data_IF_272437758825
#
_entry.id   IF_272437758825
#
_cell.length_a   1.000
_cell.length_b   1.000
_cell.length_c   1.000
_cell.angle_alpha   90.00
_cell.angle_beta   90.00
_cell.angle_gamma   90.00
#
_symmetry.space_group_name_H-M   'P 1'
#
loop_
_entity.id
_entity.type
_entity.pdbx_description
1 polymer ?
#
# COMPACT_ATOMS: atom_id res chain seq x y z
N UNK A 1 11.08 -19.61 -24.45
CA UNK A 1 11.45 -18.35 -25.25
C UNK A 1 10.77 -19.19 -26.54
N UNK A 2 11.05 -20.00 -27.11
CA UNK A 2 10.26 -21.06 -28.00
C UNK A 2 8.80 -20.47 -28.59
N UNK A 3 7.95 -20.51 -27.73
CA UNK A 3 7.07 -19.46 -28.01
C UNK A 3 6.72 -18.42 -28.05
N UNK A 4 7.43 -17.52 -27.32
CA UNK A 4 7.67 -15.90 -27.69
C UNK A 4 8.12 -15.82 -29.16
N UNK A 5 8.63 -16.74 -29.45
CA UNK A 5 9.35 -16.41 -30.83
C UNK A 5 8.25 -16.73 -32.16
N UNK A 6 7.63 -17.09 -31.78
CA UNK A 6 6.01 -17.61 -32.51
C UNK A 6 5.27 -16.13 -32.51
N UNK A 7 5.46 -15.15 -32.00
CA UNK A 7 4.56 -13.69 -31.98
C UNK A 7 4.88 -13.59 -32.91
N UNK A 8 4.10 -13.06 -33.83
CA UNK A 8 4.35 -12.35 -35.57
C UNK A 8 3.64 -11.10 -35.16
N UNK A 9 2.62 -10.81 -33.66
CA UNK A 9 1.97 -9.70 -33.83
C UNK A 9 2.60 -8.07 -34.04
N UNK A 10 2.10 -7.09 -34.58
CA UNK A 10 3.18 -5.96 -34.86
C UNK A 10 2.42 -4.71 -34.69
N UNK A 11 2.96 -3.67 -33.85
CA UNK A 11 1.96 -2.43 -33.26
C UNK A 11 1.09 -2.25 -34.48
N UNK A 12 1.22 -1.93 -35.59
CA UNK A 12 0.80 -1.42 -37.13
C UNK A 12 -0.59 -2.34 -36.83
N UNK A 13 -0.59 -3.71 -37.19
CA UNK A 13 -1.79 -4.21 -36.24
C UNK A 13 -2.74 -3.88 -35.69
N UNK A 14 -2.80 -3.63 -34.64
CA UNK A 14 -3.53 -3.12 -33.92
C UNK A 14 -3.73 -1.14 -34.43
N UNK A 15 -2.84 -0.55 -34.87
CA UNK A 15 -2.98 0.66 -35.38
C UNK A 15 -4.41 0.81 -36.34
N UNK A 16 -3.72 -0.06 -37.38
CA UNK A 16 -4.84 -0.50 -38.62
C UNK A 16 -6.36 -1.38 -38.07
N UNK A 17 -6.44 -2.08 -37.05
CA UNK A 17 -7.68 -2.68 -36.37
C UNK A 17 -8.63 -0.70 -35.67
N UNK A 18 -7.83 -0.10 -35.08
CA UNK A 18 -8.49 0.97 -34.47
C UNK A 18 -8.62 2.00 -34.93
N UNK A 19 -8.03 1.95 -37.03
CA UNK A 19 -8.12 3.01 -38.01
C UNK A 19 -9.68 2.66 -38.72
N UNK A 20 -9.75 1.09 -38.90
CA UNK A 20 -11.12 0.63 -39.25
C UNK A 20 -12.14 0.90 -38.44
N UNK A 21 -12.08 0.30 -36.71
CA UNK A 21 -12.97 0.70 -36.66
C UNK A 21 -13.66 2.01 -36.10
N UNK A 22 -12.40 3.01 -36.25
CA UNK A 22 -12.97 4.89 -36.18
C UNK A 22 -13.78 4.71 -36.97
N UNK A 23 -13.29 4.57 -38.69
CA UNK A 23 -13.69 4.56 -40.00
C UNK A 23 -15.16 4.34 -39.64
N UNK A 24 -15.64 2.95 -39.72
CA UNK A 24 -16.84 2.37 -39.20
C UNK A 24 -17.67 2.73 -38.42
N UNK A 25 -17.12 3.38 -37.30
CA UNK A 25 -17.72 4.47 -36.09
C UNK A 25 -18.36 5.86 -37.19
N UNK A 26 -17.70 6.37 -37.70
CA UNK A 26 -17.79 7.71 -38.93
C UNK A 26 -18.82 7.67 -39.64
N UNK A 27 -18.57 6.32 -40.33
CA UNK A 27 -19.58 5.87 -41.71
C UNK A 27 -20.85 5.84 -40.68
N UNK A 28 -21.33 5.27 -39.80
CA UNK A 28 -22.22 4.76 -38.79
C UNK A 28 -22.62 6.11 -38.78
N UNK A 29 -22.35 7.20 -37.97
CA UNK A 29 -22.62 8.48 -37.34
C UNK A 29 -23.12 9.50 -38.47
N UNK A 30 -22.43 9.64 -39.55
CA UNK A 30 -22.74 10.15 -40.83
C UNK A 30 -24.45 9.71 -41.32
N UNK A 31 -23.98 8.37 -41.51
CA UNK A 31 -25.53 7.66 -41.84
C UNK A 31 -27.06 8.44 -40.60
N UNK A 32 -26.54 8.32 -39.28
CA UNK A 32 -27.15 8.95 -38.47
C UNK A 32 -27.32 10.77 -38.34
N UNK A 33 -26.63 10.94 -39.20
CA UNK A 33 -26.34 12.58 -39.10
C UNK A 33 -26.15 13.22 -38.20
N UNK A 34 -24.99 12.46 -37.67
CA UNK A 34 -24.25 12.95 -36.35
C UNK A 34 -22.93 13.31 -36.63
N UNK A 35 -21.88 14.42 -36.23
CA UNK A 35 -20.57 14.91 -36.97
C UNK A 35 -19.99 14.86 -35.72
N UNK A 36 -19.89 14.10 -34.32
CA UNK A 36 -18.91 14.22 -33.53
C UNK A 36 -19.52 13.16 -32.58
N UNK A 37 -18.36 12.47 -31.73
CA UNK A 37 -18.95 11.44 -30.84
C UNK A 37 -19.58 12.12 -29.76
N UNK A 38 -18.82 13.01 -29.41
CA UNK A 38 -19.54 14.24 -28.34
C UNK A 38 -21.18 14.44 -28.64
N UNK A 39 -21.51 14.37 -29.90
CA UNK A 39 -23.00 14.54 -30.51
C UNK A 39 -24.01 12.90 -30.13
N UNK A 40 -23.54 12.21 -30.65
CA UNK A 40 -23.32 10.66 -29.95
C UNK A 40 -23.50 10.28 -28.65
N UNK A 41 -22.67 10.48 -27.60
CA UNK A 41 -23.18 9.71 -25.87
C UNK A 41 -24.63 10.34 -25.79
N UNK A 42 -25.22 9.88 -25.25
CA UNK A 42 -26.18 9.78 -24.36
C UNK A 42 -27.36 9.86 -25.21
N UNK A 43 -27.35 9.17 -26.78
CA UNK A 43 -28.60 9.58 -27.63
C UNK A 43 -28.96 7.82 -27.63
N UNK A 44 -29.84 7.69 -26.73
CA UNK A 44 -30.70 6.71 -26.46
C UNK A 44 -31.88 7.09 -26.95
N UNK A 45 -32.47 7.89 -28.29
CA UNK A 45 -33.41 8.09 -29.51
C UNK A 45 -32.77 7.19 -30.17
N UNK A 46 -31.46 7.40 -30.35
CA UNK A 46 -31.12 6.73 -31.55
C UNK A 46 -31.17 5.21 -31.58
N UNK A 47 -31.37 4.11 -30.63
CA UNK A 47 -31.12 3.27 -30.38
C UNK A 47 -32.69 2.70 -29.73
N UNK A 48 -33.19 1.70 -30.25
CA UNK A 48 -34.16 0.77 -30.15
C UNK A 48 -34.21 -0.70 -29.88
N UNK A 49 -34.58 -1.32 -29.34
CA UNK A 49 -34.84 -3.07 -29.57
C UNK A 49 -35.83 -3.05 -30.77
N UNK A 50 -34.68 -4.68 -31.46
CA UNK A 50 -35.66 -5.21 -32.62
C UNK A 50 -36.38 -5.99 -32.41
N UNK A 51 -37.34 -5.48 -32.75
CA UNK A 51 -38.34 -6.75 -32.23
C UNK A 51 -38.12 -8.18 -33.23
N UNK A 52 -38.22 -9.49 -32.82
CA UNK A 52 -37.94 -10.51 -32.67
C UNK A 52 -38.92 -11.39 -32.70
N UNK A 53 -40.14 -11.89 -33.39
CA UNK A 53 -41.45 -12.30 -33.56
C UNK A 53 -41.10 -13.78 -33.43
N UNK A 54 -40.01 -14.75 -34.36
CA UNK A 54 -39.76 -15.43 -34.53
C UNK A 54 -38.86 -16.59 -33.53
N UNK A 55 -38.11 -15.82 -32.25
CA UNK A 55 -37.69 -16.79 -31.02
C UNK A 55 -37.87 -16.43 -29.46
N UNK A 56 -38.74 -17.33 -29.94
CA UNK A 56 -39.50 -17.07 -28.07
C UNK A 56 -38.34 -17.06 -26.95
N UNK A 57 -37.42 -17.27 -27.15
CA UNK A 57 -35.88 -17.09 -25.87
C UNK A 57 -35.67 -14.75 -26.08
N UNK A 58 -35.55 -15.45 -27.14
CA UNK A 58 -35.42 -13.21 -27.16
C UNK A 58 -36.46 -12.05 -27.14
N UNK A 59 -37.65 -13.15 -27.05
CA UNK A 59 -39.20 -12.20 -26.66
C UNK A 59 -38.98 -12.38 -25.53
N UNK A 60 -38.31 -12.64 -24.70
CA UNK A 60 -38.20 -12.53 -23.18
C UNK A 60 -37.12 -11.85 -22.82
N UNK A 61 -36.28 -10.92 -23.59
CA UNK A 61 -35.46 -9.56 -23.04
C UNK A 61 -36.22 -8.75 -23.38
N UNK A 62 -36.31 -7.79 -22.10
CA UNK A 62 -36.92 -6.66 -21.89
C UNK A 62 -35.83 -5.61 -21.60
N UNK A 63 -35.49 -4.85 -22.63
CA UNK A 63 -33.98 -3.55 -22.51
C UNK A 63 -34.81 -2.35 -22.46
N UNK A 64 -36.42 -2.16 -21.85
CA UNK A 64 -36.97 -0.43 -21.09
C UNK A 64 -35.72 -0.16 -20.01
N UNK A 65 -35.48 -1.04 -19.37
CA UNK A 65 -34.28 -0.22 -18.28
C UNK A 65 -33.23 0.54 -18.84
N UNK A 66 -32.61 -0.20 -20.15
CA UNK A 66 -31.37 0.11 -20.41
C UNK A 66 -31.64 1.27 -21.77
N UNK A 67 -32.69 1.35 -22.26
CA UNK A 67 -33.19 2.47 -23.00
C UNK A 67 -33.77 3.62 -22.38
N UNK A 68 -34.06 3.57 -20.80
CA UNK A 68 -34.58 4.26 -20.13
C UNK A 68 -33.95 5.90 -19.80
N UNK A 69 -34.41 6.65 -20.46
CA UNK A 69 -34.11 8.10 -21.02
C UNK A 69 -34.55 8.79 -19.81
N UNK A 70 -34.04 9.53 -18.53
CA UNK A 70 -34.66 10.11 -17.77
C UNK A 70 -35.10 11.53 -17.68
N UNK A 71 -36.25 12.12 -17.72
CA UNK A 71 -36.10 13.84 -17.98
C UNK A 71 -35.27 14.39 -17.52
N UNK A 72 -34.54 15.06 -17.96
CA UNK A 72 -33.55 16.21 -17.52
C UNK A 72 -33.31 17.43 -17.98
N UNK A 73 -33.24 18.30 -17.18
CA UNK A 73 -33.29 19.74 -17.86
C UNK A 73 -32.14 19.79 -19.28
N UNK A 74 -32.69 21.16 -19.60
CA UNK A 74 -31.51 21.14 -21.29
C UNK A 74 -30.21 22.00 -20.69
N UNK A 75 -30.37 22.36 -19.64
CA UNK A 75 -29.21 22.64 -18.83
C UNK A 75 -28.30 21.33 -18.41
N UNK A 76 -28.59 20.25 -18.25
CA UNK A 76 -27.68 19.12 -17.98
C UNK A 76 -27.10 18.45 -18.94
N UNK A 77 -25.86 18.59 -19.74
CA UNK A 77 -25.36 17.77 -21.00
C UNK A 77 -25.37 16.41 -20.56
N UNK A 78 -25.11 15.77 -21.90
CA UNK A 78 -25.22 14.34 -21.80
C UNK A 78 -24.09 14.04 -21.89
N UNK A 79 -22.82 14.64 -21.53
CA UNK A 79 -21.27 14.35 -20.99
C UNK A 79 -20.90 15.26 -20.47
N UNK A 80 -19.28 14.53 -19.62
CA UNK A 80 -18.92 15.42 -19.03
C UNK A 80 -18.27 16.95 -19.41
N UNK A 81 -18.93 17.70 -18.44
CA UNK A 81 -18.97 19.47 -18.35
C UNK A 81 -18.05 19.75 -17.19
N UNK A 82 -18.16 19.04 -15.94
CA UNK A 82 -17.60 19.79 -14.93
C UNK A 82 -16.82 18.80 -14.15
N UNK A 83 -15.22 19.42 -14.53
CA UNK A 83 -14.20 18.76 -13.38
C UNK A 83 -14.36 18.26 -12.24
N UNK A 84 -14.07 17.67 -11.86
CA UNK A 84 -14.13 16.88 -10.20
C UNK A 84 -13.58 17.77 -9.39
N UNK A 85 -13.78 18.69 -8.33
CA UNK A 85 -12.98 19.14 -7.20
C UNK A 85 -12.54 18.09 -5.91
N UNK A 86 -11.44 17.42 -6.01
CA UNK A 86 -10.81 16.42 -5.06
C UNK A 86 -10.33 17.29 -3.98
N UNK A 87 -10.35 18.56 -3.53
CA UNK A 87 -9.68 19.44 -2.42
C UNK A 87 -8.23 19.30 -2.17
N UNK A 88 -7.77 18.47 -3.24
CA UNK A 88 -6.41 18.64 -2.64
C UNK A 88 -5.21 19.61 -2.39
N UNK A 89 -5.55 20.84 -3.07
CA UNK A 89 -4.98 22.05 -2.35
C UNK A 89 -5.05 22.04 -0.61
N UNK A 90 -5.88 21.37 0.20
CA UNK A 90 -6.24 21.38 1.41
C UNK A 90 -5.60 20.47 1.96
N UNK A 91 -5.25 19.59 1.53
CA UNK A 91 -4.23 18.14 2.02
C UNK A 91 -2.72 19.04 2.70
N UNK A 92 -2.40 17.66 3.90
CA UNK A 92 -0.98 18.68 4.77
C UNK A 92 -0.54 18.65 3.92
N UNK A 93 0.11 17.59 2.79
CA UNK A 93 1.26 17.55 1.59
C UNK A 93 0.86 19.26 1.03
N UNK A 94 -0.13 19.38 0.09
CA UNK A 94 -0.24 20.53 -1.04
C UNK A 94 -0.51 22.12 0.21
N UNK A 95 -0.68 21.89 1.22
CA UNK A 95 -1.02 23.22 1.94
C UNK A 95 0.32 23.81 2.50
N UNK A 96 1.53 22.46 2.91
CA UNK A 96 2.39 22.97 3.91
C UNK A 96 3.75 22.09 3.56
N UNK A 97 3.86 20.63 3.43
CA UNK A 97 4.94 19.89 3.56
C UNK A 97 5.71 20.10 2.07
N UNK A 98 4.80 20.34 0.80
CA UNK A 98 5.83 20.54 -0.59
C UNK A 98 6.33 21.59 -0.22
N UNK A 99 5.90 23.06 -0.25
CA UNK A 99 6.76 24.39 -0.02
C UNK A 99 7.85 24.12 1.36
N UNK A 100 7.68 23.11 1.82
CA UNK A 100 8.78 23.11 3.54
C UNK A 100 9.54 22.08 2.73
N UNK A 101 9.72 20.89 1.81
CA UNK A 101 10.54 19.79 1.40
C UNK A 101 11.03 20.63 0.17
N UNK A 102 10.44 21.50 -0.39
CA UNK A 102 11.23 22.55 -1.68
C UNK A 102 12.49 21.98 -1.68
N UNK A 103 13.27 22.98 -0.64
CA UNK A 103 14.67 22.68 -1.01
C UNK A 103 15.48 21.04 -1.13
N UNK A 104 15.21 20.42 -0.44
CA UNK A 104 15.26 18.57 -0.04
C UNK A 104 15.04 18.15 -1.54
N UNK A 105 13.56 18.42 -2.20
CA UNK A 105 13.30 18.21 -3.32
C UNK A 105 13.96 19.05 -4.39
N UNK A 106 14.46 20.04 -4.79
CA UNK A 106 15.80 20.90 -5.52
C UNK A 106 17.01 20.49 -5.25
N UNK A 107 17.20 20.61 -4.74
CA UNK A 107 18.97 20.70 -3.97
C UNK A 107 18.99 19.98 -3.22
N UNK A 108 18.45 18.24 -2.76
CA UNK A 108 18.78 17.72 -2.00
C UNK A 108 19.46 18.00 -1.07
N UNK A 109 18.70 19.33 -0.30
CA UNK A 109 19.14 19.83 0.92
C UNK A 109 18.23 19.05 2.43
N UNK A 110 19.14 18.64 3.33
CA UNK A 110 18.44 17.88 4.43
C UNK A 110 17.84 18.85 5.28
N UNK A 111 15.80 18.52 5.42
CA UNK A 111 15.14 19.13 5.90
C UNK A 111 15.02 18.52 7.20
N UNK A 112 14.40 18.88 8.11
CA UNK A 112 13.74 18.64 9.91
C UNK A 112 12.76 19.36 9.84
N UNK A 113 11.28 19.08 9.86
CA UNK A 113 10.15 19.74 10.55
C UNK A 113 9.28 18.62 11.84
N UNK A 114 8.93 19.44 12.01
CA UNK A 114 8.29 18.94 13.21
C UNK A 114 6.67 19.14 13.11
N UNK A 115 5.65 18.60 12.93
CA UNK A 115 4.15 18.94 12.70
C UNK A 115 3.23 18.35 13.65
N UNK A 116 2.17 19.54 13.70
CA UNK A 116 0.87 17.98 14.47
C UNK A 116 -0.12 17.64 13.39
N UNK A 117 -0.10 16.63 13.49
CA UNK A 117 -1.20 15.95 12.88
C UNK A 117 -2.21 15.38 13.47
N UNK A 118 -3.09 15.07 12.75
CA UNK A 118 -4.64 14.66 13.24
C UNK A 118 -5.33 13.88 12.13
N UNK A 119 -6.24 12.92 12.49
CA UNK A 119 -6.84 11.75 11.73
C UNK A 119 -7.32 12.38 10.50
N UNK A 120 -8.32 13.47 10.32
CA UNK A 120 -8.71 14.17 8.77
C UNK A 120 -7.39 14.36 7.87
N UNK A 121 -6.12 14.30 8.55
CA UNK A 121 -4.63 14.36 7.54
C UNK A 121 -4.93 12.74 7.12
N UNK A 122 -5.33 12.30 5.96
CA UNK A 122 -5.03 11.22 5.45
C UNK A 122 -3.55 11.62 4.38
N UNK A 123 -2.99 10.30 3.77
CA UNK A 123 -2.20 9.89 2.91
C UNK A 123 -0.82 11.12 3.04
N UNK A 124 -0.65 11.49 4.30
CA UNK A 124 0.36 11.84 4.57
C UNK A 124 1.89 12.11 4.14
N UNK A 125 2.55 12.69 3.25
CA UNK A 125 3.93 12.50 2.90
C UNK A 125 3.90 11.54 1.47
N UNK A 126 2.59 11.66 0.91
CA UNK A 126 3.03 10.90 -0.44
C UNK A 126 2.42 11.95 -1.43
N UNK A 127 2.59 12.99 -1.35
CA UNK A 127 2.35 13.86 -2.33
C UNK A 127 3.97 14.76 -2.72
N UNK A 128 4.84 14.69 -1.51
CA UNK A 128 6.35 14.99 -1.26
C UNK A 128 6.81 13.79 -1.92
N UNK A 129 6.50 12.06 -1.43
CA UNK A 129 6.92 11.29 -2.27
C UNK A 129 7.02 11.23 -3.45
N UNK A 130 6.31 11.46 -4.63
CA UNK A 130 5.53 11.50 -5.64
C UNK A 130 6.61 12.59 -6.46
N UNK A 131 6.49 13.98 -5.70
CA UNK A 131 7.84 14.83 -6.59
C UNK A 131 9.19 14.57 -6.28
N UNK A 132 9.71 13.64 -5.17
CA UNK A 132 10.90 13.16 -5.14
C UNK A 132 11.39 12.38 -5.92
N UNK A 133 9.91 11.35 -6.16
CA UNK A 133 10.55 10.13 -7.35
C UNK A 133 9.87 10.74 -8.90
N UNK A 134 9.48 11.55 -9.50
CA UNK A 134 9.08 12.73 -10.28
C UNK A 134 10.68 12.77 -10.66
N UNK A 135 11.29 13.55 -9.90
CA UNK A 135 12.92 14.00 -9.98
C UNK A 135 13.90 13.01 -10.37
N UNK A 136 13.77 11.63 -9.10
CA UNK A 136 14.81 10.94 -9.02
C UNK A 136 14.55 9.95 -9.17
N UNK A 137 13.70 9.63 -9.72
CA UNK A 137 13.28 7.90 -10.17
C UNK A 137 13.25 7.14 -8.65
N UNK A 138 14.20 5.92 -9.59
CA UNK A 138 13.90 4.72 -8.13
C UNK A 138 15.32 5.46 -7.14
N UNK A 139 15.97 5.78 -7.58
CA UNK A 139 17.22 6.25 -6.73
C UNK A 139 17.08 7.10 -6.04
N UNK A 140 15.83 7.83 -5.62
CA UNK A 140 15.18 8.73 -4.50
C UNK A 140 16.02 9.80 -4.24
N UNK A 141 16.35 10.22 -2.65
CA UNK A 141 17.09 11.48 -2.09
C UNK A 141 18.03 10.01 -1.45
N UNK A 142 19.50 10.92 -0.61
CA UNK A 142 20.13 10.82 0.23
C UNK A 142 19.39 10.06 1.32
N UNK A 143 19.88 9.06 2.09
CA UNK A 143 18.89 8.87 3.56
C UNK A 143 19.01 9.81 4.20
N UNK A 144 17.79 10.10 5.11
CA UNK A 144 16.91 11.44 5.93
C UNK A 144 17.16 12.42 5.31
N UNK A 145 17.52 12.64 4.05
CA UNK A 145 17.32 14.21 3.25
C UNK A 145 16.16 14.93 3.64
N UNK A 146 14.92 13.76 3.87
CA UNK A 146 13.46 14.54 3.94
C UNK A 146 13.19 13.64 5.36
N UNK A 147 13.11 14.65 6.50
CA UNK A 147 12.90 13.46 8.03
C UNK A 147 11.64 15.06 8.63
N UNK A 148 10.49 13.96 8.98
CA UNK A 148 9.29 15.03 9.17
C UNK A 148 8.90 13.96 10.17
N UNK A 149 8.45 14.79 11.45
CA UNK A 149 8.33 13.87 12.68
C UNK A 149 7.05 14.60 12.63
N UNK A 150 5.67 13.64 13.39
CA UNK A 150 4.56 14.36 13.36
C UNK A 150 4.14 13.89 15.05
N UNK A 151 2.74 15.05 15.31
CA UNK A 151 2.42 14.82 17.09
C UNK A 151 0.62 15.02 16.71
N UNK A 152 0.33 13.81 17.24
CA UNK A 152 -1.31 13.36 17.55
C UNK A 152 -1.37 12.02 16.56
N UNK A 153 -2.57 11.95 15.93
CA UNK A 153 -3.38 10.86 15.56
C UNK A 153 -3.19 11.12 13.78
N UNK A 154 -2.69 10.12 12.92
CA UNK A 154 -2.69 10.37 11.40
C UNK A 154 -3.79 9.44 11.21
N UNK A 155 -4.53 9.92 10.12
CA UNK A 155 -4.89 9.59 9.38
C UNK A 155 -4.63 8.43 8.52
N UNK A 156 -5.73 7.68 7.74
CA UNK A 156 -5.73 6.23 6.87
C UNK A 156 -4.39 6.91 5.62
N UNK A 157 -3.52 5.65 5.35
CA UNK A 157 -2.58 5.77 4.45
C UNK A 157 -1.45 6.62 4.98
N UNK A 158 -1.28 7.10 6.37
CA UNK A 158 0.29 7.84 6.72
C UNK A 158 1.57 7.10 6.04
N UNK A 159 2.18 8.13 5.27
CA UNK A 159 3.45 7.63 4.69
C UNK A 159 3.27 6.65 3.77
N UNK A 160 1.78 6.48 2.39
CA UNK A 160 1.99 5.68 1.95
C UNK A 160 2.78 6.38 0.72
N UNK A 161 3.61 5.22 0.12
CA UNK A 161 4.52 5.11 -1.68
C UNK A 161 5.53 6.54 -1.21
N UNK A 162 6.10 6.65 0.23
CA UNK A 162 7.21 7.34 0.15
C UNK A 162 8.31 6.58 -0.32
N UNK A 163 9.40 7.54 -1.06
CA UNK A 163 10.33 6.35 -1.76
C UNK A 163 11.60 6.73 -0.99
N UNK A 164 12.69 5.71 -0.80
CA UNK A 164 14.13 6.65 -0.52
C UNK A 164 14.62 7.58 -0.14
N UNK A 165 15.15 7.77 1.12
CA UNK A 165 15.60 9.36 1.80
C UNK A 165 14.17 10.10 2.14
N UNK A 166 13.03 9.66 2.33
CA UNK A 166 12.27 9.81 2.97
C UNK A 166 12.18 9.47 4.82
N UNK A 167 11.83 9.74 5.87
CA UNK A 167 11.88 9.74 7.25
C UNK A 167 10.79 10.40 7.83
N UNK A 168 9.41 9.12 8.02
CA UNK A 168 8.60 9.67 8.90
C UNK A 168 8.20 8.92 10.37
N UNK A 169 8.16 10.16 11.04
CA UNK A 169 8.69 10.09 12.36
C UNK A 169 6.75 9.98 13.04
N UNK A 170 6.34 9.29 14.13
CA UNK A 170 5.05 9.88 14.41
C UNK A 170 5.05 9.30 16.10
N UNK A 171 4.86 10.45 16.71
CA UNK A 171 4.21 10.26 18.18
C UNK A 171 3.10 10.43 18.33
N UNK A 172 2.45 8.98 18.54
CA UNK A 172 0.72 8.94 18.62
C UNK A 172 0.61 7.91 18.21
N UNK A 173 -0.09 7.57 17.79
CA UNK A 173 -1.16 6.15 16.90
C UNK A 173 -1.36 6.62 15.56
N UNK A 174 -1.91 5.74 14.10
CA UNK A 174 -2.19 5.63 13.20
C UNK A 174 -3.21 4.87 13.00
N UNK A 175 -3.56 5.30 12.01
CA UNK A 175 -5.44 4.48 11.24
C UNK A 175 -5.06 3.55 10.19
N UNK A 176 -5.83 3.10 9.41
CA UNK A 176 -5.46 1.47 8.45
C UNK A 176 -4.40 2.37 7.50
N UNK A 177 -4.11 1.29 6.83
CA UNK A 177 -2.98 1.51 5.56
C UNK A 177 -1.63 1.92 6.09
N UNK A 178 -1.42 2.39 6.88
CA UNK A 178 0.29 2.87 7.37
C UNK A 178 1.10 1.95 6.66
N UNK A 179 1.80 2.99 5.71
CA UNK A 179 3.00 2.55 5.07
C UNK A 179 2.82 1.83 3.38
N UNK A 180 1.27 1.70 3.32
CA UNK A 180 0.77 1.36 1.65
C UNK A 180 1.50 1.60 0.73
N UNK A 181 2.36 0.41 0.53
CA UNK A 181 3.04 0.73 -0.69
C UNK A 181 4.36 1.43 -0.32
N UNK A 182 4.77 1.22 0.49
CA UNK A 182 6.00 1.42 1.19
C UNK A 182 7.69 1.23 0.20
N UNK A 183 8.31 2.59 -0.58
CA UNK A 183 9.03 2.15 -1.43
C UNK A 183 10.32 2.75 -1.42
N UNK A 184 11.00 2.44 -0.21
CA UNK A 184 12.31 2.88 0.17
C UNK A 184 12.36 3.51 1.43
N UNK A 185 11.36 4.28 1.66
CA UNK A 185 11.51 5.39 2.82
C UNK A 185 11.61 4.74 4.11
N UNK A 186 11.75 5.16 5.41
CA UNK A 186 11.67 4.97 6.83
C UNK A 186 10.39 5.33 7.73
N UNK A 187 9.36 4.34 8.30
CA UNK A 187 8.41 4.85 9.00
C UNK A 187 8.73 4.44 10.59
N UNK A 188 8.61 5.73 11.31
CA UNK A 188 8.41 5.38 13.08
C UNK A 188 7.35 5.56 13.72
N UNK A 189 6.58 4.92 14.61
CA UNK A 189 5.38 4.51 14.97
C UNK A 189 5.67 4.66 16.80
N UNK A 190 5.64 5.45 17.74
CA UNK A 190 5.72 5.41 18.97
C UNK A 190 4.68 6.08 19.69
N UNK A 191 4.21 5.73 20.90
CA UNK A 191 3.05 6.74 21.90
C UNK A 191 3.68 7.48 22.46
N UNK A 192 2.78 9.02 22.47
CA UNK A 192 2.97 9.94 23.26
C UNK A 192 4.08 9.70 24.20
N UNK A 193 5.38 10.56 24.63
CA UNK A 193 6.56 9.94 25.76
C UNK A 193 5.68 9.83 27.44
N UNK A 194 4.64 11.08 27.74
CA UNK A 194 3.71 11.15 28.99
C UNK A 194 2.72 9.73 28.92
N UNK A 195 2.36 8.72 28.35
CA UNK A 195 1.63 7.66 27.85
C UNK A 195 2.22 6.73 29.14
N UNK A 196 0.98 6.45 30.11
CA UNK A 196 0.98 5.60 31.45
C UNK A 196 0.78 4.18 30.36
N UNK A 197 0.15 3.58 29.90
CA UNK A 197 -0.18 2.26 28.80
C UNK A 197 1.47 1.74 28.81
N UNK A 198 1.21 0.35 28.66
CA UNK A 198 1.99 -0.39 28.07
C UNK A 198 1.84 -0.35 26.89
N UNK A 199 3.04 -0.11 25.88
CA UNK A 199 2.81 -0.18 24.21
C UNK A 199 2.41 -0.69 23.75
N UNK A 200 3.45 -2.50 24.52
CA UNK A 200 3.17 -3.64 23.72
C UNK A 200 1.76 -4.31 24.06
N UNK A 201 1.30 -3.77 24.86
CA UNK A 201 -0.63 -4.25 25.11
C UNK A 201 -1.54 -3.30 24.29
N UNK A 202 -1.11 -2.80 23.44
CA UNK A 202 -1.62 -1.56 23.00
C UNK A 202 -1.96 -1.41 21.51
N UNK A 203 -2.98 -1.28 20.53
CA UNK A 203 -3.30 -0.55 19.25
C UNK A 203 -2.31 0.75 19.46
N UNK A 204 -1.75 0.76 18.40
CA UNK A 204 -0.88 1.95 18.09
C UNK A 204 -1.29 2.42 16.80
N UNK A 205 -1.52 0.94 15.57
CA UNK A 205 -1.59 1.35 14.44
C UNK A 205 -2.98 0.37 14.13
N UNK A 206 -3.68 1.27 12.94
CA UNK A 206 -4.52 -0.09 12.50
C UNK A 206 -3.93 -1.14 11.54
N UNK A 207 -5.37 -1.52 10.52
CA UNK A 207 -5.26 -2.41 9.92
C UNK A 207 -4.44 -2.61 8.52
N UNK A 208 -4.14 -3.43 7.99
CA UNK A 208 -3.28 -3.82 6.31
C UNK A 208 -2.53 -2.65 6.46
N UNK A 209 -1.47 -2.51 7.11
CA UNK A 209 -0.35 -1.70 7.59
C UNK A 209 0.91 -1.92 6.76
N UNK A 210 1.80 -1.70 5.16
CA UNK A 210 2.10 -1.83 4.94
C UNK A 210 1.91 -2.88 3.64
N UNK A 211 0.60 -2.45 3.27
CA UNK A 211 0.05 -3.17 2.15
C UNK A 211 0.71 -3.22 0.65
N UNK A 212 1.13 -4.66 0.34
CA UNK A 212 2.20 -4.66 -1.10
C UNK A 212 3.40 -3.89 -0.95
N UNK A 213 4.40 -3.57 0.05
CA UNK A 213 5.42 -2.77 0.42
C UNK A 213 6.89 -3.03 -0.48
N UNK A 214 7.67 -2.84 -1.05
CA UNK A 214 8.45 -3.55 -1.89
C UNK A 214 9.77 -2.93 -1.49
N UNK A 215 10.18 -2.31 -0.38
CA UNK A 215 11.39 -1.58 0.36
C UNK A 215 11.54 -0.69 1.24
N UNK A 216 12.02 -0.50 2.01
CA UNK A 216 12.25 0.44 3.06
C UNK A 216 11.98 -0.51 4.22
N UNK A 217 12.00 0.53 5.31
CA UNK A 217 12.24 0.10 6.84
C UNK A 217 10.56 0.60 8.15
N UNK A 218 10.55 -0.18 8.88
CA UNK A 218 9.66 0.49 9.78
C UNK A 218 9.70 -0.08 11.19
N UNK A 219 9.64 0.45 12.21
CA UNK A 219 9.74 0.66 13.71
C UNK A 219 8.48 1.14 14.46
N UNK A 220 7.65 0.42 14.88
CA UNK A 220 6.19 0.73 15.54
C UNK A 220 6.41 -0.46 16.66
N UNK A 221 6.15 0.55 18.31
CA UNK A 221 6.39 0.55 19.11
C UNK A 221 5.33 0.07 19.44
N UNK A 222 4.12 -0.85 19.68
CA UNK A 222 2.90 -1.20 19.76
C UNK A 222 2.53 -1.45 18.71
N UNK A 223 1.10 -2.17 18.91
CA UNK A 223 0.23 -3.61 18.61
C UNK A 223 -0.04 -3.33 17.06
N UNK A 224 -0.24 -3.24 16.44
CA UNK A 224 -0.76 -3.49 14.66
C UNK A 224 -2.06 -4.08 14.66
N UNK A 225 -2.95 -4.01 13.70
CA UNK A 225 -4.01 -4.47 14.11
C UNK A 225 -4.05 -5.73 12.79
N UNK A 226 -5.29 -6.04 11.96
CA UNK A 226 -5.06 -7.38 11.06
C UNK A 226 -4.37 -6.87 9.96
N UNK A 227 -4.27 -7.52 9.19
CA UNK A 227 -3.16 -8.16 8.04
C UNK A 227 -1.93 -7.14 7.83
N UNK A 228 -1.55 -6.89 9.22
CA UNK A 228 0.41 -6.42 9.08
C UNK A 228 0.81 -7.15 7.56
N UNK A 229 1.37 -6.11 6.95
CA UNK A 229 3.09 -6.53 6.54
C UNK A 229 1.84 -7.47 5.28
N UNK A 230 0.90 -7.40 4.74
CA UNK A 230 -0.07 -8.61 3.71
C UNK A 230 0.77 -8.00 2.67
N UNK A 231 0.59 -9.33 1.66
CA UNK A 231 1.96 -8.83 0.48
C UNK A 231 2.86 -7.80 0.58
N UNK A 232 3.56 -7.99 1.63
CA UNK A 232 4.61 -6.96 1.56
C UNK A 232 5.75 -8.35 0.72
N UNK A 233 6.25 -7.33 -0.32
CA UNK A 233 7.62 -7.99 -1.30
C UNK A 233 8.85 -7.58 -1.26
N UNK A 234 9.08 -6.58 0.29
CA UNK A 234 10.35 -6.51 0.57
C UNK A 234 11.21 -5.22 1.52
N UNK A 235 10.19 -4.86 2.31
CA UNK A 235 10.45 -4.10 3.24
C UNK A 235 11.42 -4.76 4.68
N UNK A 236 11.69 -4.68 5.58
CA UNK A 236 12.43 -4.90 6.92
C UNK A 236 11.13 -4.16 8.00
N UNK A 237 10.99 -5.12 8.49
CA UNK A 237 9.26 -4.40 10.14
C UNK A 237 9.62 -4.71 11.14
N UNK A 238 9.71 -3.82 12.17
CA UNK A 238 9.29 -4.72 13.90
C UNK A 238 8.50 -4.03 14.13
N UNK A 239 7.52 -5.06 14.83
CA UNK A 239 6.77 -4.58 15.88
C UNK A 239 6.60 -4.99 16.73
N UNK A 240 5.71 -4.76 17.60
CA UNK A 240 5.22 -5.40 19.54
C UNK A 240 4.30 -6.10 19.53
N UNK A 241 3.31 -6.54 18.46
CA UNK A 241 2.74 -7.13 18.47
C UNK A 241 1.65 -7.44 17.22
N UNK A 242 0.70 -7.88 16.50
CA UNK A 242 0.11 -7.71 15.23
C UNK A 242 -1.06 -8.63 15.43
N UNK A 243 -2.71 -8.02 14.85
CA UNK A 243 -3.90 -9.15 14.67
C UNK A 243 -3.63 -9.72 13.79
N UNK A 244 -4.91 -10.55 13.63
CA UNK A 244 -5.22 -11.68 12.84
C UNK A 244 -4.22 -11.31 11.13
N UNK A 245 -4.14 -12.77 10.99
CA UNK A 245 -3.61 -12.18 8.93
C UNK A 245 -2.28 -11.82 9.21
N UNK A 246 -1.44 -11.85 9.92
CA UNK A 246 0.00 -11.14 10.00
C UNK A 246 0.61 -11.82 9.00
N UNK A 247 1.45 -10.88 7.66
CA UNK A 247 2.29 -11.31 6.50
C UNK A 247 1.29 -12.11 5.81
N UNK A 248 0.15 -12.40 5.89
CA UNK A 248 -0.69 -12.81 4.43
C UNK A 248 -0.38 -12.79 3.71
N UNK A 249 -0.22 -13.46 2.71
CA UNK A 249 0.37 -13.29 0.86
C UNK A 249 1.75 -12.46 0.97
N UNK A 250 2.61 -12.66 1.85
CA UNK A 250 4.02 -11.76 1.63
C UNK A 250 4.66 -12.90 1.21
N UNK A 251 5.44 -12.24 0.52
CA UNK A 251 6.35 -12.77 -1.03
C UNK A 251 7.88 -12.47 -1.18
N UNK A 252 8.21 -11.58 0.52
CA UNK A 252 9.30 -10.84 -0.04
C UNK A 252 9.78 -9.93 1.20
N UNK A 253 10.93 -9.65 2.14
CA UNK A 253 11.21 -8.82 2.95
C UNK A 253 11.49 -9.22 4.51
N UNK A 254 11.49 -9.06 5.50
CA UNK A 254 11.72 -9.54 7.14
C UNK A 254 10.43 -8.68 7.55
N UNK A 255 9.80 -9.48 9.08
CA UNK A 255 9.17 -9.10 9.62
C UNK A 255 9.34 -9.47 10.79
N UNK A 256 9.58 -8.96 12.06
CA UNK A 256 10.17 -8.83 13.71
C UNK A 256 9.03 -8.52 14.32
N UNK A 257 8.05 -9.37 14.99
CA UNK A 257 7.38 -9.61 15.74
C UNK A 257 7.51 -9.50 17.22
N UNK A 258 7.54 -8.69 18.16
CA UNK A 258 7.89 -9.04 19.55
C UNK A 258 6.86 -9.28 20.45
N UNK A 259 6.39 -9.77 19.71
CA UNK A 259 4.90 -10.27 20.62
C UNK A 259 3.89 -10.94 20.63
N UNK A 260 2.94 -10.79 21.03
CA UNK A 260 1.49 -11.78 20.32
C UNK A 260 1.09 -11.64 18.84
N UNK A 261 0.97 -12.69 18.21
CA UNK A 261 0.04 -12.75 16.90
C UNK A 261 -1.26 -12.89 16.87
N UNK A 262 -1.80 -12.39 15.73
CA UNK A 262 -3.35 -12.93 15.64
C UNK A 262 -3.17 -14.24 14.93
N UNK A 263 -4.75 -14.77 14.61
CA UNK A 263 -4.81 -16.34 13.82
C UNK A 263 -4.33 -16.03 12.47
N UNK A 264 -3.87 -17.11 12.00
CA UNK A 264 -3.92 -17.33 10.14
C UNK A 264 -2.80 -16.72 10.07
N UNK A 265 -1.54 -16.15 10.69
CA UNK A 265 -0.37 -15.95 10.97
C UNK A 265 0.15 -16.20 9.31
N UNK A 266 0.87 -15.99 8.19
CA UNK A 266 1.55 -16.31 7.28
C UNK A 266 0.58 -17.13 6.59
N UNK A 267 -0.86 -16.75 6.32
CA UNK A 267 -1.30 -17.66 5.47
C UNK A 267 -0.86 -17.03 3.74
N UNK A 268 -0.60 -18.02 3.15
CA UNK A 268 0.00 -17.60 1.62
C UNK A 268 1.06 -17.39 1.53
N UNK A 269 1.82 -17.09 2.99
CA UNK A 269 3.38 -16.41 2.36
C UNK A 269 4.27 -17.07 1.74
N UNK A 270 4.26 -16.97 1.00
CA UNK A 270 5.38 -17.56 -0.32
C UNK A 270 6.93 -17.31 -0.15
N UNK A 271 7.23 -16.22 0.66
CA UNK A 271 9.03 -15.53 0.20
C UNK A 271 8.99 -14.16 1.63
N UNK A 272 10.54 -14.55 1.68
CA UNK A 272 10.34 -13.37 2.91
C UNK A 272 11.15 -14.27 4.07
N UNK A 273 11.17 -13.65 4.84
CA UNK A 273 11.39 -14.57 6.52
C UNK A 273 10.52 -13.44 7.86
N UNK A 274 9.65 -14.22 8.53
CA UNK A 274 9.42 -13.97 9.70
C UNK A 274 10.05 -14.05 10.97
N UNK A 275 10.26 -13.21 12.01
CA UNK A 275 10.70 -13.70 13.19
C UNK A 275 9.49 -13.51 14.67
N UNK A 276 9.27 -14.20 15.71
CA UNK A 276 8.49 -14.05 16.49
C UNK A 276 8.44 -14.50 17.22
N UNK A 277 8.47 -13.64 18.46
CA UNK A 277 8.72 -14.05 20.32
C UNK A 277 7.66 -14.48 20.62
N UNK A 278 7.68 -15.81 21.44
CA UNK A 278 7.15 -16.49 22.26
C UNK A 278 5.79 -17.27 20.90
N UNK A 279 6.03 -17.80 20.08
CA UNK A 279 5.45 -17.93 18.90
C UNK A 279 4.20 -19.09 19.65
N UNK A 280 3.20 -19.07 18.88
CA UNK A 280 2.43 -19.80 19.28
C UNK A 280 1.64 -20.59 18.26
N UNK A 281 2.08 -21.51 17.67
CA UNK A 281 2.28 -22.33 16.36
C UNK A 281 0.52 -22.21 15.86
N UNK A 282 -0.68 -22.42 17.08
CA UNK A 282 -1.75 -22.63 16.52
C UNK A 282 -2.47 -21.32 16.23
N UNK A 283 -1.99 -20.26 16.06
CA UNK A 283 -1.78 -18.98 15.85
C UNK A 283 -1.07 -18.82 14.10
N UNK A 284 -0.81 -19.89 13.16
CA UNK A 284 0.73 -20.06 12.36
C UNK A 284 -0.51 -20.24 11.38
N UNK A 285 -0.44 -20.09 10.26
CA UNK A 285 -1.41 -21.36 8.87
C UNK A 285 0.28 -21.56 8.53
N UNK A 286 0.50 -22.95 8.57
CA UNK A 286 2.10 -23.48 7.98
C UNK A 286 1.20 -24.61 6.89
N UNK A 287 0.38 -23.81 5.92
CA UNK A 287 0.27 -24.25 4.16
C UNK A 287 0.89 -24.34 3.75
N UNK A 288 2.14 -22.76 3.54
CA UNK A 288 3.04 -22.82 2.42
C UNK A 288 4.52 -22.63 3.51
N UNK A 289 4.55 -22.20 5.01
CA UNK A 289 5.49 -22.26 5.68
C UNK A 289 5.84 -23.17 6.71
N UNK A 290 6.98 -23.18 7.01
CA UNK A 290 7.51 -23.97 8.58
C UNK A 290 7.88 -23.14 9.37
N UNK A 291 7.63 -23.57 10.62
CA UNK A 291 8.45 -23.00 11.74
C UNK A 291 9.42 -24.45 12.46
N UNK A 292 10.45 -23.16 12.78
CA UNK A 292 12.17 -22.99 12.81
C UNK A 292 12.39 -22.43 13.96
N UNK A 293 13.32 -23.08 14.99
CA UNK A 293 13.85 -22.58 15.93
C UNK A 293 14.93 -21.51 15.10
N UNK A 294 15.05 -19.92 15.56
CA UNK A 294 16.25 -18.84 15.10
C UNK A 294 17.44 -19.92 15.82
N UNK A 295 18.18 -19.81 14.25
CA UNK A 295 20.01 -20.13 14.67
C UNK A 295 20.85 -18.63 14.67
N UNK A 296 21.96 -18.89 14.85
CA UNK A 296 22.75 -18.58 15.31
C UNK A 296 23.07 -16.83 14.51
N UNK A 297 22.64 -17.20 13.10
CA UNK A 297 22.73 -16.29 12.19
C UNK A 297 21.66 -15.24 12.14
N UNK A 298 20.41 -15.91 12.39
CA UNK A 298 18.94 -15.54 12.32
C UNK A 298 19.14 -14.52 13.88
N UNK A 299 19.72 -14.88 14.79
CA UNK A 299 19.99 -14.28 16.58
C UNK A 299 20.46 -13.04 16.05
N UNK A 300 21.78 -13.25 15.48
CA UNK A 300 22.58 -12.07 14.95
C UNK A 300 21.59 -10.82 14.61
N UNK A 301 20.89 -11.13 13.45
CA UNK A 301 19.89 -10.56 12.47
C UNK A 301 18.63 -9.90 13.44
N UNK A 302 17.89 -10.97 13.77
CA UNK A 302 16.83 -10.47 15.18
C UNK A 302 17.78 -9.04 16.00
N UNK A 303 18.89 -9.54 16.94
CA UNK A 303 19.27 -8.28 17.21
C UNK A 303 19.87 -7.19 17.25
N UNK A 304 20.14 -6.90 15.80
CA UNK A 304 20.17 -5.71 14.86
C UNK A 304 18.71 -5.47 14.94
N UNK A 305 18.06 -5.80 14.61
CA UNK A 305 16.43 -5.16 14.45
C UNK A 305 15.99 -4.98 15.29
N UNK A 306 16.15 -5.68 16.91
CA UNK A 306 15.68 -4.99 17.92
C UNK A 306 16.58 -4.11 18.42
N UNK A 307 17.64 -3.89 17.88
CA UNK A 307 18.75 -2.81 18.42
C UNK A 307 18.27 -1.11 17.43
N UNK A 308 17.78 -1.19 15.98
CA UNK A 308 17.28 -0.15 15.76
C UNK A 308 16.13 -0.19 15.99
N UNK A 309 14.62 -1.04 16.57
CA UNK A 309 13.94 -0.98 16.68
C UNK A 309 13.56 0.20 18.20
N UNK A 310 14.77 -0.19 18.99
CA UNK A 310 15.21 0.85 20.13
C UNK A 310 15.32 2.09 20.04
N UNK A 311 16.59 2.22 18.90
CA UNK A 311 17.25 3.13 18.36
C UNK A 311 15.89 4.25 17.99
N UNK A 312 15.25 3.70 16.89
CA UNK A 312 13.98 4.80 16.58
C UNK A 312 12.52 5.06 17.13
N UNK A 313 12.54 3.81 18.06
CA UNK A 313 11.18 4.21 18.93
C UNK A 313 11.46 4.39 20.52
N UNK A 314 12.86 4.05 21.12
CA UNK A 314 12.97 4.05 22.32
C UNK A 314 12.20 2.92 23.10
N UNK A 315 11.92 2.18 22.74
CA UNK A 315 11.03 0.80 23.08
C UNK A 315 12.03 0.24 24.79
N UNK A 316 10.38 -0.05 25.51
CA UNK A 316 11.04 0.02 26.75
C UNK A 316 10.89 -2.07 26.66
N UNK A 317 10.29 -2.51 25.93
CA UNK A 317 10.32 -3.59 25.73
C UNK A 317 11.57 -4.28 24.87
N UNK A 318 12.14 -3.44 24.03
CA UNK A 318 13.00 -4.27 23.18
C UNK A 318 13.85 -3.64 24.10
N UNK A 319 14.02 -2.34 24.65
CA UNK A 319 15.46 -2.56 25.98
C UNK A 319 15.64 -3.76 26.63
N UNK A 320 14.34 -3.93 27.49
CA UNK A 320 14.49 -5.16 28.17
C UNK A 320 14.89 -6.32 27.37
N UNK A 321 14.93 -6.99 26.10
CA UNK A 321 15.50 -7.61 25.31
C UNK A 321 16.65 -7.87 25.29
N UNK A 322 16.87 -6.76 25.07
CA UNK A 322 18.36 -6.53 24.83
C UNK A 322 19.15 -6.75 26.23
N UNK A 323 18.68 -5.96 27.14
CA UNK A 323 19.49 -6.20 28.53
C UNK A 323 19.41 -7.78 29.13
N UNK A 324 18.43 -8.61 28.37
CA UNK A 324 17.93 -9.99 29.09
C UNK A 324 18.55 -10.97 28.14
N UNK A 325 19.21 -10.45 26.59
CA UNK A 325 19.26 -11.59 25.46
C UNK A 325 19.00 -12.90 25.62
N UNK A 326 20.11 -13.46 26.72
CA UNK A 326 20.44 -14.98 26.76
C UNK A 326 19.42 -15.39 27.70
N UNK A 327 18.06 -14.74 28.25
CA UNK A 327 17.34 -15.41 28.24
C UNK A 327 15.77 -15.14 27.29
N UNK A 328 16.10 -14.53 26.25
CA UNK A 328 15.49 -14.39 25.01
C UNK A 328 15.29 -15.40 23.74
N UNK A 329 17.14 -15.29 23.90
CA UNK A 329 17.26 -16.40 22.92
C UNK A 329 16.50 -17.56 22.24
N UNK A 330 16.64 -18.55 23.49
CA UNK A 330 15.44 -19.51 23.04
C UNK A 330 13.80 -19.49 22.40
N UNK A 331 13.20 -18.42 22.58
CA UNK A 331 12.42 -17.77 22.37
C UNK A 331 12.03 -17.36 21.20
N UNK A 332 12.79 -17.19 20.18
CA UNK A 332 12.37 -16.64 19.13
C UNK A 332 12.23 -17.93 17.60
N UNK A 333 10.87 -17.84 17.25
CA UNK A 333 10.52 -19.07 15.95
C UNK A 333 10.76 -17.76 14.84
N UNK A 334 11.76 -18.68 13.82
CA UNK A 334 11.67 -18.17 12.58
C UNK A 334 10.86 -18.86 11.47
N UNK A 335 9.59 -18.33 10.87
CA UNK A 335 8.90 -18.59 10.02
C UNK A 335 9.23 -18.48 8.44
N UNK A 336 9.39 -19.92 7.72
CA UNK A 336 9.81 -19.93 6.98
C UNK A 336 9.08 -20.42 5.27
N UNK A 337 9.02 -19.75 4.13
CA UNK A 337 8.32 -20.49 3.41
C UNK A 337 8.98 -21.23 2.80
N UNK A 338 8.72 -22.60 2.47
CA UNK A 338 9.11 -23.72 2.16
C UNK A 338 9.87 -23.26 0.26
N UNK A 339 9.00 -23.20 -0.47
CA UNK A 339 9.54 -22.86 -1.78
C UNK A 339 11.08 -21.86 -1.80
N UNK A 340 10.67 -20.97 -1.19
CA UNK A 340 11.41 -19.53 -1.06
C UNK A 340 12.36 -20.15 -0.46
N UNK A 341 12.79 -20.85 0.71
CA UNK A 341 13.76 -21.20 0.93
C UNK A 341 14.73 -22.74 -0.05
N UNK A 342 14.09 -23.42 -0.33
CA UNK A 342 14.83 -24.07 -1.54
C UNK A 342 15.42 -23.68 -2.70
N UNK A 343 14.86 -22.39 -2.66
CA UNK A 343 15.37 -21.18 -4.15
C UNK A 343 16.85 -20.39 -3.37
N UNK A 344 16.61 -20.87 -1.99
CA UNK A 344 17.65 -19.96 -1.66
C UNK A 344 19.04 -20.51 -0.85
N UNK A 345 18.96 -21.87 -0.26
CA UNK A 345 19.33 -22.83 -0.06
C UNK A 345 19.95 -23.25 -1.58
#
# INVERSE_FOLDING_TARGET
EKLRARFTGKPEYVENLMIFIARELREIMARLGIRSVAELVGRIDLVRQKSQDDNFKLSRVDLKRVLFRPYIDSSVGHMHTVDQDHELERTLDMSKLLRMCRPAIEDQKPIRAKLAITNINRVVGTLVGSEVTRRYGESGLPDNTIKLNFEGSAGQSFGAFIPKGMTLELEGDANDYLGKGLSGGTITVYPPKDSIFEADENILIGNVAFYGATSGTSYINGVAGERFAVRNSGITAVVEGVGDHGCEYMTGGEVLVLGKIGRNFAAGMSGGYAYILDCDERYVNTGLVELRPANNDDLKRIKELVEQHVLHTNSTKGRHILENWNNFVNRFTKVVPVAYEEMHA
#
